data_IF_402845671153
#
_entry.id   IF_402845671153
#
_cell.length_a   1.000
_cell.length_b   1.000
_cell.length_c   1.000
_cell.angle_alpha   90.00
_cell.angle_beta   90.00
_cell.angle_gamma   90.00
#
_symmetry.space_group_name_H-M   'P 1'
#
loop_
_entity.id
_entity.type
_entity.pdbx_description
1 polymer ?
#
# COMPACT_ATOMS: atom_id res chain seq x y z
N UNK A 1 9.72 3.98 3.43
CA UNK A 1 9.35 2.25 2.15
C UNK A 1 9.15 1.15 3.47
N UNK A 2 7.82 0.88 2.79
CA UNK A 2 7.73 -0.26 3.45
C UNK A 2 7.27 -1.18 2.73
N UNK A 3 7.58 -2.59 2.75
CA UNK A 3 7.34 -3.75 1.96
C UNK A 3 6.52 -5.05 2.38
N UNK A 4 5.56 -5.26 0.88
CA UNK A 4 4.59 -6.19 1.57
C UNK A 4 5.22 -7.49 1.27
N UNK A 5 4.73 -8.69 2.12
CA UNK A 5 5.29 -10.13 2.04
C UNK A 5 4.54 -10.76 2.04
N UNK A 6 3.86 -11.07 1.01
CA UNK A 6 2.54 -11.99 1.10
C UNK A 6 2.77 -13.37 0.72
N UNK A 7 2.05 -14.66 1.48
CA UNK A 7 1.94 -15.72 1.25
C UNK A 7 0.85 -16.21 0.67
N UNK A 8 1.31 -16.67 -0.49
CA UNK A 8 0.13 -17.49 -1.31
C UNK A 8 1.40 -18.64 -1.49
N UNK A 9 -0.07 -20.08 -1.35
CA UNK A 9 0.41 -21.48 -0.93
C UNK A 9 0.56 -22.08 -2.27
N UNK A 10 -0.25 -21.21 -3.27
CA UNK A 10 -0.27 -21.74 -4.95
C UNK A 10 0.39 -21.32 -5.79
N UNK A 11 1.59 -20.08 -5.17
CA UNK A 11 3.03 -19.40 -6.01
C UNK A 11 1.79 -18.41 -7.20
N UNK A 12 0.52 -17.96 -7.02
CA UNK A 12 -0.36 -17.27 -8.58
C UNK A 12 0.50 -16.10 -8.11
N UNK A 13 0.26 -15.43 -9.31
CA UNK A 13 0.99 -13.75 -9.79
C UNK A 13 -0.47 -12.62 -8.93
N UNK A 14 0.17 -12.36 -7.53
CA UNK A 14 -0.60 -11.88 -6.79
C UNK A 14 -0.67 -10.05 -7.40
N UNK A 15 -1.67 -9.57 -7.68
CA UNK A 15 -2.02 -7.67 -8.07
C UNK A 15 -2.11 -6.74 -7.07
N UNK A 16 -1.10 -6.85 -6.79
CA UNK A 16 -1.24 -5.05 -5.42
C UNK A 16 -1.52 -3.90 -6.26
N UNK A 17 -2.77 -3.46 -5.25
CA UNK A 17 -2.83 -2.17 -5.38
C UNK A 17 -3.05 -0.93 -4.55
N UNK A 18 -2.85 0.01 -4.33
CA UNK A 18 -3.26 1.22 -3.55
C UNK A 18 -4.44 1.54 -3.55
N UNK A 19 -5.39 1.74 -2.47
CA UNK A 19 -6.67 2.64 -2.46
C UNK A 19 -7.10 3.48 -3.21
N UNK A 20 -8.20 3.76 -3.30
CA UNK A 20 -8.26 5.06 -4.77
C UNK A 20 -8.19 6.33 -3.46
N UNK A 21 -8.18 6.34 -2.31
CA UNK A 21 -8.02 6.80 -1.35
C UNK A 21 -6.32 7.08 -0.69
N UNK A 22 -5.66 6.54 -1.49
CA UNK A 22 -4.27 6.81 -1.05
C UNK A 22 -3.42 8.28 -0.89
N UNK A 23 -2.73 8.85 -0.23
CA UNK A 23 -2.36 9.77 -0.02
C UNK A 23 -1.47 10.21 -1.00
N UNK A 24 -1.80 11.45 -1.60
CA UNK A 24 -0.93 12.47 -3.03
C UNK A 24 1.13 11.82 -2.75
N UNK A 25 1.28 11.31 -3.54
CA UNK A 25 2.53 10.93 -3.56
C UNK A 25 3.28 9.64 -3.25
N UNK A 26 2.12 9.00 -2.67
CA UNK A 26 2.10 7.96 -2.49
C UNK A 26 2.11 6.67 -3.81
N UNK A 27 3.29 5.75 -3.67
CA UNK A 27 3.09 4.74 -5.07
C UNK A 27 3.56 3.55 -4.63
N UNK A 28 2.81 2.57 -5.23
CA UNK A 28 3.64 1.09 -5.43
C UNK A 28 3.68 0.53 -6.58
N UNK A 29 5.06 -0.59 -6.64
CA UNK A 29 6.02 -0.81 -7.32
C UNK A 29 4.99 -2.73 -7.40
N UNK A 30 4.04 -2.96 -8.34
CA UNK A 30 3.52 -4.47 -7.79
C UNK A 30 4.30 -5.30 -8.28
N UNK A 31 5.26 -4.97 -9.02
CA UNK A 31 6.71 -6.32 -9.61
C UNK A 31 6.96 -6.42 -8.04
N UNK A 32 7.08 -5.50 -7.44
CA UNK A 32 8.35 -5.58 -5.88
C UNK A 32 7.89 -5.54 -4.64
N UNK A 33 6.47 -5.30 -4.76
CA UNK A 33 5.51 -5.10 -3.82
C UNK A 33 6.05 -3.94 -2.67
N UNK A 34 7.00 -2.83 -2.65
CA UNK A 34 7.43 -1.67 -2.50
C UNK A 34 6.55 -0.74 -2.38
N UNK A 35 5.61 0.03 -1.46
CA UNK A 35 5.41 1.08 -1.36
C UNK A 35 6.21 2.66 -0.50
N UNK A 36 6.50 3.09 -1.49
CA UNK A 36 6.97 4.31 -1.34
C UNK A 36 6.27 5.59 -1.66
N UNK A 37 6.48 5.95 -0.46
CA UNK A 37 5.60 7.56 -0.35
C UNK A 37 6.70 9.24 -0.24
N UNK A 38 6.32 9.52 -1.28
CA UNK A 38 7.29 11.04 -1.08
C UNK A 38 6.55 11.89 -0.61
N UNK A 39 6.29 12.26 0.36
CA UNK A 39 5.84 13.01 1.75
C UNK A 39 5.54 14.55 0.99
N UNK A 40 4.73 15.24 0.19
CA UNK A 40 4.50 16.76 0.05
C UNK A 40 5.43 17.60 1.54
N UNK A 41 5.81 18.88 1.44
CA UNK A 41 5.97 19.81 2.41
C UNK A 41 4.86 20.31 3.23
N UNK A 42 4.53 20.46 4.42
CA UNK A 42 3.21 20.61 5.22
C UNK A 42 2.59 19.84 5.41
N UNK A 43 2.43 18.50 5.33
CA UNK A 43 1.62 17.64 5.40
C UNK A 43 1.76 17.03 7.01
N UNK A 44 0.62 17.35 7.63
CA UNK A 44 0.34 16.67 8.91
C UNK A 44 -0.43 16.01 9.41
N UNK A 45 -0.81 15.16 10.04
CA UNK A 45 -1.95 14.56 10.78
C UNK A 45 -1.45 13.17 10.73
N UNK A 46 -2.90 12.55 10.76
CA UNK A 46 -2.77 10.89 9.94
C UNK A 46 -3.60 10.86 8.74
N UNK A 47 -3.08 10.00 7.41
CA UNK A 47 -3.17 8.99 6.76
C UNK A 47 -3.33 8.00 6.86
N UNK A 48 -4.83 7.26 6.64
CA UNK A 48 -5.32 6.18 6.28
C UNK A 48 -4.52 5.48 4.96
N UNK A 49 -3.95 4.47 5.06
CA UNK A 49 -3.51 3.54 3.75
C UNK A 49 -4.26 2.21 3.70
N UNK A 50 -4.37 1.71 2.72
CA UNK A 50 -5.42 0.52 2.76
C UNK A 50 -4.50 0.40 1.02
N UNK A 51 -4.16 -1.16 1.11
CA UNK A 51 -3.36 -1.50 0.39
C UNK A 51 -3.96 -3.24 0.20
N UNK A 52 -4.54 -3.33 -1.27
CA UNK A 52 -5.39 -4.80 -1.45
C UNK A 52 -4.34 -5.71 -2.62
N UNK A 53 -4.36 -7.18 -2.01
CA UNK A 53 -3.93 -7.61 -2.66
C UNK A 53 -5.15 -8.36 -3.63
N UNK A 54 -5.08 -8.77 -4.79
CA UNK A 54 -5.76 -9.56 -5.35
C UNK A 54 -4.86 -10.84 -6.00
N UNK A 55 -5.96 -12.33 -5.96
CA UNK A 55 -5.35 -13.44 -6.76
C UNK A 55 -5.61 -13.17 -8.38
N UNK A 56 -6.68 -12.57 -8.79
CA UNK A 56 -7.11 -12.56 -10.32
C UNK A 56 -7.80 -13.52 -10.92
N UNK A 57 -8.33 -14.04 -9.78
CA UNK A 57 -9.69 -15.11 -9.31
C UNK A 57 -11.05 -14.69 -8.87
N UNK A 58 -11.10 -13.89 -8.33
CA UNK A 58 -11.83 -12.92 -7.22
C UNK A 58 -11.63 -13.15 -5.81
N UNK A 59 -10.36 -13.78 -5.19
CA UNK A 59 -10.16 -13.42 -4.10
C UNK A 59 -9.56 -11.76 -3.46
N UNK A 60 -9.40 -11.30 -2.43
CA UNK A 60 -9.04 -10.44 -2.45
C UNK A 60 -8.73 -10.28 -1.07
N UNK A 61 -8.02 -9.81 -0.07
CA UNK A 61 -7.22 -9.21 0.51
C UNK A 61 -6.90 -8.20 0.82
N UNK A 62 -6.85 -7.46 1.99
CA UNK A 62 -6.57 -5.83 2.52
C UNK A 62 -5.91 -5.88 3.78
N UNK A 63 -4.14 -4.73 3.72
CA UNK A 63 -3.82 -4.50 4.86
C UNK A 63 -4.05 -2.97 4.86
N UNK A 64 -4.71 -2.86 6.08
CA UNK A 64 -4.60 -0.82 6.23
C UNK A 64 -3.68 -0.76 7.69
N UNK A 65 -3.43 0.72 7.60
CA UNK A 65 -2.72 0.83 8.71
C UNK A 65 -2.84 2.56 8.21
N UNK A 66 -2.60 3.23 9.87
CA UNK A 66 -1.91 4.92 9.73
C UNK A 66 -0.68 5.25 9.47
N UNK A 67 -0.60 6.38 8.67
CA UNK A 67 0.67 6.75 8.95
C UNK A 67 0.63 8.51 9.70
N UNK A 68 0.87 8.48 10.77
CA UNK A 68 0.98 9.80 11.25
C UNK A 68 2.51 10.97 10.85
N UNK A 69 2.55 11.70 10.41
CA UNK A 69 2.99 12.78 10.36
C UNK A 69 3.41 14.27 11.44
N UNK A 70 4.55 14.33 12.15
CA UNK A 70 4.28 15.23 13.08
C UNK A 70 4.66 16.60 12.48
N UNK A 71 4.23 17.31 13.29
CA UNK A 71 4.97 18.59 13.27
C UNK A 71 6.56 18.33 13.09
N UNK A 72 7.43 19.06 12.35
CA UNK A 72 8.44 19.31 12.90
C UNK A 72 9.38 19.90 13.66
#
# INVERSE_FOLDING_TARGET
MYKIDTNDPDQDILVLSLSSSAPDGMTLDPATGIVEWKIPKGLTGSYPIDIIVSDGYGGRCSQSFNIYIGES
#
